data_IF_052449536487
#
_entry.id   IF_052449536487
#
_cell.length_a   1.000
_cell.length_b   1.000
_cell.length_c   1.000
_cell.angle_alpha   90.00
_cell.angle_beta   90.00
_cell.angle_gamma   90.00
#
_symmetry.space_group_name_H-M   'P 1'
#
loop_
_entity.id
_entity.type
_entity.pdbx_description
1 polymer ?
#
# COMPACT_ATOMS: atom_id res chain seq x y z
N UNK A 1 -1.45 -10.70 -20.64
CA UNK A 1 -1.68 -12.19 -21.01
C UNK A 1 -3.74 -12.31 -20.11
N UNK A 2 -3.63 -11.81 -19.12
CA UNK A 2 -4.77 -11.41 -18.45
C UNK A 2 -5.39 -10.47 -18.56
N UNK A 3 -6.84 -9.95 -18.90
CA UNK A 3 -7.75 -9.13 -19.42
C UNK A 3 -8.07 -8.32 -18.08
N UNK A 4 -7.99 -6.79 -18.11
CA UNK A 4 -9.02 -6.21 -17.20
C UNK A 4 -10.00 -6.89 -16.04
N UNK A 5 -10.79 -7.23 -17.68
CA UNK A 5 -12.25 -7.96 -17.55
C UNK A 5 -12.54 -9.19 -16.58
N UNK A 6 -11.34 -9.95 -16.99
CA UNK A 6 -10.93 -10.87 -16.29
C UNK A 6 -12.02 -10.85 -14.43
N UNK A 7 -12.61 -12.03 -14.04
CA UNK A 7 -13.31 -12.25 -13.03
C UNK A 7 -12.44 -12.31 -11.76
N UNK A 8 -12.84 -11.92 -10.48
CA UNK A 8 -11.68 -12.58 -9.68
C UNK A 8 -12.06 -13.64 -9.20
N UNK A 9 -13.13 -14.40 -10.04
CA UNK A 9 -13.67 -15.84 -9.39
C UNK A 9 -13.06 -16.49 -10.26
N UNK A 10 -12.64 -16.36 -11.31
CA UNK A 10 -12.27 -16.84 -12.32
C UNK A 10 -10.52 -17.97 -12.06
N UNK A 11 -9.53 -16.99 -10.72
CA UNK A 11 -8.92 -16.92 -10.13
C UNK A 11 -8.93 -17.61 -9.08
N UNK A 12 -9.88 -17.77 -8.10
CA UNK A 12 -10.52 -18.65 -7.30
C UNK A 12 -10.87 -19.57 -7.27
N UNK A 13 -11.20 -19.98 -8.76
CA UNK A 13 -11.72 -21.53 -9.18
C UNK A 13 -11.18 -22.46 -9.17
N UNK A 14 -9.86 -22.31 -9.02
CA UNK A 14 -8.58 -23.40 -9.51
C UNK A 14 -7.96 -23.95 -8.42
N UNK A 15 -7.76 -23.30 -7.10
CA UNK A 15 -6.90 -24.00 -5.77
C UNK A 15 -6.70 -23.61 -4.69
N UNK A 16 -8.04 -22.49 -4.06
CA UNK A 16 -8.01 -22.91 -2.73
C UNK A 16 -8.89 -22.88 -2.06
N UNK A 17 -9.31 -23.78 -2.40
CA UNK A 17 -11.14 -24.48 -1.90
C UNK A 17 -10.72 -25.86 -0.85
N UNK A 18 -8.91 -26.24 -1.55
CA UNK A 18 -8.61 -27.79 -1.13
C UNK A 18 -7.82 -28.02 -0.07
N UNK A 19 -6.89 -26.89 0.11
CA UNK A 19 -5.81 -26.90 1.61
C UNK A 19 -6.33 -26.79 2.70
N UNK A 20 -7.49 -25.79 2.55
CA UNK A 20 -8.20 -25.69 4.13
C UNK A 20 -9.36 -26.83 4.46
N UNK A 21 -9.44 -27.51 3.42
CA UNK A 21 -10.45 -28.66 3.68
C UNK A 21 -9.77 -29.50 4.24
N UNK A 22 -8.41 -29.72 4.03
CA UNK A 22 -7.29 -31.15 4.67
C UNK A 22 -6.94 -30.69 6.29
N UNK A 23 -6.67 -29.48 6.28
CA UNK A 23 -6.49 -29.33 7.89
C UNK A 23 -7.76 -29.54 9.04
N UNK A 24 -9.20 -29.36 8.31
CA UNK A 24 -10.18 -29.44 9.02
C UNK A 24 -10.60 -31.06 8.98
N UNK A 25 -10.76 -31.72 8.12
CA UNK A 25 -10.44 -33.04 7.76
C UNK A 25 -10.26 -34.24 8.27
N UNK A 26 -9.00 -33.60 9.49
CA UNK A 26 -8.06 -34.87 10.43
C UNK A 26 -8.79 -34.53 11.73
N UNK A 27 -9.71 -33.65 12.05
CA UNK A 27 -10.41 -33.58 13.32
C UNK A 27 -12.26 -33.94 13.02
N UNK A 28 -12.49 -33.93 11.84
CA UNK A 28 -14.18 -33.59 12.45
C UNK A 28 -15.29 -34.44 11.23
N UNK A 29 -14.76 -35.78 11.29
CA UNK A 29 -15.68 -36.91 10.48
C UNK A 29 -15.22 -38.16 11.33
N UNK A 30 -15.46 -38.57 12.64
CA UNK A 30 -16.15 -39.49 13.05
C UNK A 30 -17.91 -39.02 13.54
N UNK A 31 -18.61 -39.55 12.67
CA UNK A 31 -20.06 -39.09 12.80
C UNK A 31 -20.64 -37.86 12.04
N UNK A 32 -21.91 -38.12 10.99
CA UNK A 32 -22.87 -37.04 10.58
C UNK A 32 -22.95 -36.44 9.37
N UNK A 33 -22.86 -36.51 8.57
CA UNK A 33 -22.79 -36.39 7.06
C UNK A 33 -24.23 -34.98 7.14
N UNK A 34 -23.32 -33.84 6.89
CA UNK A 34 -23.84 -32.60 6.15
C UNK A 34 -23.09 -32.29 5.17
N UNK A 35 -23.04 -31.86 3.81
CA UNK A 35 -21.65 -31.20 2.90
C UNK A 35 -21.82 -29.99 3.82
N UNK A 36 -20.71 -29.23 4.11
CA UNK A 36 -20.11 -28.20 4.84
C UNK A 36 -19.88 -26.89 3.62
N UNK A 37 -21.10 -26.56 2.87
CA UNK A 37 -21.30 -25.24 2.29
C UNK A 37 -19.92 -24.18 2.84
N UNK A 38 -18.97 -24.20 2.40
CA UNK A 38 -17.75 -23.14 3.18
C UNK A 38 -18.25 -21.94 1.69
N UNK A 39 -18.99 -21.02 2.17
CA UNK A 39 -19.23 -19.80 1.31
C UNK A 39 -18.21 -18.84 1.88
N UNK A 40 -17.07 -18.78 1.61
CA UNK A 40 -16.26 -17.69 1.72
C UNK A 40 -17.15 -16.09 1.22
N UNK A 41 -18.17 -15.90 0.49
CA UNK A 41 -19.52 -15.32 0.24
C UNK A 41 -19.81 -15.85 -0.79
N UNK A 42 -21.51 -16.11 -0.26
CA UNK A 42 -22.26 -16.67 -1.58
C UNK A 42 -23.28 -15.29 -1.59
N UNK A 43 -22.09 -14.03 -1.93
CA UNK A 43 -22.45 -13.06 -2.80
C UNK A 43 -22.27 -12.97 -4.35
N UNK A 44 -23.15 -13.16 -4.74
CA UNK A 44 -23.49 -12.09 -6.19
C UNK A 44 -22.63 -11.62 -6.99
N UNK A 45 -22.33 -10.38 -5.97
CA UNK A 45 -21.18 -8.81 -5.90
C UNK A 45 -20.14 -9.48 -6.03
N UNK A 46 -19.57 -10.48 -5.39
CA UNK A 46 -18.05 -10.65 -4.91
C UNK A 46 -17.78 -11.56 -6.20
N UNK A 47 -18.83 -12.23 -7.23
CA UNK A 47 -18.28 -12.70 -8.26
C UNK A 47 -18.02 -12.04 -9.01
N UNK A 48 -18.68 -10.98 -9.19
CA UNK A 48 -18.63 -9.72 -10.46
C UNK A 48 -17.64 -8.95 -10.41
N UNK A 49 -16.46 -9.29 -8.94
CA UNK A 49 -15.21 -8.04 -9.09
C UNK A 49 -14.33 -8.47 -10.27
N UNK A 50 -14.37 -7.72 -10.78
CA UNK A 50 -12.77 -7.48 -11.92
C UNK A 50 -11.23 -7.36 -11.32
N UNK A 51 -10.20 -7.53 -12.07
CA UNK A 51 -9.21 -6.74 -12.24
C UNK A 51 -9.03 -5.55 -12.32
N UNK A 52 -9.81 -5.06 -12.90
CA UNK A 52 -10.01 -3.70 -13.17
C UNK A 52 -10.75 -2.85 -12.48
N UNK A 53 -11.74 -3.50 -11.26
CA UNK A 53 -12.00 -3.04 -9.83
C UNK A 53 -11.09 -2.97 -8.63
N UNK A 54 -9.97 -3.97 -8.90
CA UNK A 54 -9.42 -3.61 -8.43
C UNK A 54 -8.53 -2.82 -7.76
N UNK A 55 -7.82 -3.06 -9.36
CA UNK A 55 -6.39 -1.59 -9.51
C UNK A 55 -7.30 -0.24 -9.58
N UNK A 56 -8.40 -0.07 -9.90
CA UNK A 56 -9.62 1.40 -9.77
C UNK A 56 -9.76 1.46 -8.23
N UNK A 57 -9.41 0.59 -7.35
CA UNK A 57 -10.28 0.57 -5.93
C UNK A 57 -11.70 0.62 -5.83
N UNK A 58 -12.36 -0.26 -6.45
CA UNK A 58 -14.07 0.18 -6.70
C UNK A 58 -14.40 -1.08 -6.22
N UNK A 59 -13.75 -2.08 -6.01
CA UNK A 59 -14.19 -3.71 -5.61
C UNK A 59 -15.33 -3.87 -4.93
N UNK A 60 -15.81 -2.29 -4.05
CA UNK A 60 -17.18 -1.99 -3.27
C UNK A 60 -17.04 -3.16 -1.74
N UNK A 61 -15.79 -3.73 -1.64
CA UNK A 61 -15.95 -3.50 -0.09
C UNK A 61 -16.17 -2.32 0.70
N UNK A 62 -16.58 -3.28 1.81
CA UNK A 62 -16.60 -2.52 3.11
C UNK A 62 -15.63 -1.85 3.86
N UNK A 63 -14.24 -1.35 3.53
CA UNK A 63 -12.78 -1.14 3.94
C UNK A 63 -12.32 -0.02 4.85
N UNK A 64 -12.03 -0.78 5.67
CA UNK A 64 -11.37 0.50 6.62
C UNK A 64 -10.31 0.34 6.39
N UNK A 65 -9.41 1.69 6.01
CA UNK A 65 -7.83 2.08 5.72
C UNK A 65 -7.48 2.44 6.93
N UNK A 66 -8.22 2.99 7.92
CA UNK A 66 -7.88 3.81 8.90
C UNK A 66 -6.57 3.46 9.60
N UNK A 67 -5.70 4.14 9.58
CA UNK A 67 -4.35 3.47 10.38
C UNK A 67 -4.77 4.16 12.16
N UNK A 68 -5.36 4.51 12.06
CA UNK A 68 -6.11 4.93 13.85
C UNK A 68 -7.33 4.17 14.09
N UNK A 69 -7.51 3.11 13.42
CA UNK A 69 -8.51 1.90 14.11
C UNK A 69 -7.58 0.69 13.63
N UNK A 70 -7.13 0.05 14.90
CA UNK A 70 -6.54 -0.76 15.06
C UNK A 70 -7.86 -2.30 14.70
N UNK A 71 -8.63 -1.87 14.69
CA UNK A 71 -9.66 -2.92 14.48
C UNK A 71 -10.47 -2.97 13.34
N UNK A 72 -9.67 -1.55 12.51
CA UNK A 72 -10.01 -1.41 11.25
C UNK A 72 -8.71 -2.42 10.22
N UNK A 73 -9.91 -3.13 9.11
CA UNK A 73 -9.47 -3.93 8.26
C UNK A 73 -7.70 -4.26 7.44
N UNK A 74 -7.33 -3.03 7.20
CA UNK A 74 -6.12 -2.58 7.13
C UNK A 74 -5.09 -2.81 8.10
N UNK A 75 -5.41 -2.40 9.43
CA UNK A 75 -4.50 -2.71 10.66
C UNK A 75 -4.63 -4.15 11.09
N UNK A 76 -5.56 -4.45 11.20
CA UNK A 76 -6.51 -5.99 11.33
C UNK A 76 -5.73 -7.08 10.87
N UNK A 77 -5.46 -6.57 9.14
CA UNK A 77 -4.84 -7.53 8.26
C UNK A 77 -3.36 -7.86 8.69
N UNK A 78 -2.94 -6.38 8.97
CA UNK A 78 -1.33 -6.41 8.93
C UNK A 78 -0.56 -6.74 10.15
N UNK A 79 -1.31 -6.86 11.06
CA UNK A 79 -0.63 -6.86 13.16
C UNK A 79 -1.65 -7.96 13.31
N UNK A 80 -2.84 -8.41 13.18
CA UNK A 80 -3.77 -9.22 13.70
C UNK A 80 -3.68 -10.61 13.06
N UNK A 81 -5.24 -10.77 12.84
CA UNK A 81 -5.62 -12.00 12.19
C UNK A 81 -5.41 -12.21 10.60
N UNK A 82 -5.20 -11.23 9.81
CA UNK A 82 -4.88 -11.84 8.51
C UNK A 82 -3.17 -11.75 8.97
N UNK A 83 -2.33 -11.60 9.58
CA UNK A 83 -1.05 -11.76 9.53
C UNK A 83 -0.34 -12.71 8.46
N UNK A 84 -0.91 -14.26 9.23
CA UNK A 84 -1.31 -15.30 8.94
C UNK A 84 -1.29 -15.63 6.89
N UNK A 85 -2.37 -14.77 6.82
CA UNK A 85 -2.91 -14.74 5.21
C UNK A 85 -3.26 -13.64 4.98
N UNK A 86 -3.09 -12.65 4.61
CA UNK A 86 -3.40 -11.60 4.17
C UNK A 86 -4.09 -11.29 3.00
N UNK A 87 -4.45 -12.50 2.13
CA UNK A 87 -5.19 -12.19 0.83
C UNK A 87 -6.53 -12.88 1.27
N UNK A 88 -6.67 -13.89 2.32
CA UNK A 88 -7.61 -13.85 2.45
C UNK A 88 -8.52 -13.61 3.74
N UNK A 89 -7.77 -13.30 4.72
CA UNK A 89 -8.21 -11.47 5.44
C UNK A 89 -9.13 -10.45 4.33
N UNK A 90 -8.42 -10.13 3.19
CA UNK A 90 -9.21 -9.37 2.09
C UNK A 90 -10.15 -9.59 1.53
N UNK A 91 -10.19 -11.23 1.79
CA UNK A 91 -11.30 -12.05 1.19
C UNK A 91 -12.88 -11.98 2.33
N UNK A 92 -12.17 -12.24 3.54
CA UNK A 92 -13.91 -11.50 4.48
C UNK A 92 -14.21 -10.49 4.81
N UNK A 93 -13.63 -9.39 3.63
CA UNK A 93 -14.84 -8.14 4.10
C UNK A 93 -15.71 -8.19 3.53
N UNK A 94 -17.24 -7.91 3.74
CA UNK A 94 -17.79 -7.72 3.35
C UNK A 94 -18.10 -6.75 2.50
N UNK A 95 -18.94 -6.94 1.51
CA UNK A 95 -19.11 -6.32 0.36
C UNK A 95 -20.03 -4.94 0.66
N UNK A 96 -19.89 -3.32 0.70
CA UNK A 96 -20.66 -2.44 0.17
C UNK A 96 -21.64 -1.96 -0.21
N UNK A 97 -21.00 -1.98 -1.75
CA UNK A 97 -21.80 -1.35 -3.00
C UNK A 97 -21.12 -2.37 -4.12
N UNK A 98 -22.16 -2.85 -5.26
CA UNK A 98 -21.56 -3.32 -6.36
C UNK A 98 -20.19 -3.02 -6.75
N UNK A 99 -19.34 -3.98 -7.56
CA UNK A 99 -18.13 -3.26 -7.91
C UNK A 99 -18.25 -2.09 -8.94
N UNK A 100 -17.31 -1.11 -9.16
CA UNK A 100 -17.52 0.39 -10.23
C UNK A 100 -18.24 1.38 -9.47
N UNK A 101 -19.27 0.98 -8.40
CA UNK A 101 -19.92 2.56 -8.15
C UNK A 101 -19.39 3.15 -6.61
N UNK A 102 -18.25 3.02 -6.08
CA UNK A 102 -17.51 3.78 -5.77
C UNK A 102 -16.14 3.72 -5.55
N UNK A 103 -15.24 4.25 -5.35
CA UNK A 103 -13.67 4.31 -5.21
C UNK A 103 -13.64 4.37 -3.46
N UNK A 104 -12.81 3.42 -2.90
CA UNK A 104 -12.47 3.40 -1.80
C UNK A 104 -11.07 2.87 -1.97
N UNK A 105 -9.64 3.60 -1.58
CA UNK A 105 -8.80 3.53 -1.23
C UNK A 105 -8.71 2.32 -0.37
N UNK A 106 -7.90 1.08 -0.76
CA UNK A 106 -7.75 -0.54 -0.05
C UNK A 106 -6.81 -0.80 -0.08
N UNK A 107 -6.01 -1.37 0.82
CA UNK A 107 -4.75 -2.06 0.76
C UNK A 107 -5.11 -3.74 0.50
N UNK A 108 -6.35 -3.84 1.03
CA UNK A 108 -7.33 -5.15 0.47
C UNK A 108 -7.44 -5.28 -1.02
N UNK A 109 -7.83 -4.67 -1.70
CA UNK A 109 -7.53 -4.42 -3.38
C UNK A 109 -6.48 -4.81 -3.68
N UNK A 110 -5.11 -4.29 -3.14
CA UNK A 110 -3.68 -4.62 -3.40
C UNK A 110 -3.15 -5.75 -3.12
N UNK A 111 -3.99 -6.05 -1.63
CA UNK A 111 -3.21 -7.76 -1.16
C UNK A 111 -3.76 -8.50 -2.76
N UNK A 112 -5.51 -8.74 -2.88
CA UNK A 112 -6.17 -9.17 -3.56
C UNK A 112 -5.22 -9.39 -5.12
N UNK A 113 -4.97 -8.23 -5.31
CA UNK A 113 -3.98 -8.82 -6.48
C UNK A 113 -2.63 -9.38 -6.59
N UNK A 114 -2.04 -8.90 -5.45
CA UNK A 114 -0.81 -10.01 -5.30
C UNK A 114 -0.89 -11.55 -5.22
N UNK A 115 -2.31 -11.77 -4.56
CA UNK A 115 -2.69 -13.37 -4.57
C UNK A 115 -2.81 -14.03 -6.18
N UNK A 116 -3.26 -13.05 -7.13
CA UNK A 116 -3.21 -13.27 -8.50
C UNK A 116 -1.90 -13.01 -9.23
N UNK A 117 -1.46 -12.49 -8.91
CA UNK A 117 0.17 -12.25 -9.17
C UNK A 117 0.95 -13.57 -8.86
N UNK A 118 0.22 -13.95 -7.37
CA UNK A 118 1.22 -15.22 -7.08
C UNK A 118 0.88 -16.45 -8.12
N UNK A 119 -0.94 -16.79 -8.17
CA UNK A 119 -0.90 -17.74 -8.80
C UNK A 119 -0.49 -17.87 -10.37
N UNK A 120 -0.47 -16.42 -10.93
CA UNK A 120 0.44 -16.16 -12.27
C UNK A 120 2.11 -17.24 -12.13
N UNK A 121 2.56 -16.73 -11.23
CA UNK A 121 4.20 -17.20 -10.67
C UNK A 121 3.93 -18.52 -11.14
N UNK A 122 3.46 -19.00 -10.47
CA UNK A 122 3.21 -20.94 -10.06
C UNK A 122 2.78 -21.25 -11.56
N UNK A 123 1.63 -20.42 -12.32
CA UNK A 123 1.61 -21.58 -14.00
C UNK A 123 2.76 -20.80 -14.79
N UNK A 124 3.05 -19.56 -15.02
CA UNK A 124 4.38 -19.19 -15.93
C UNK A 124 5.14 -19.22 -15.69
N UNK A 125 6.00 -19.37 -14.22
CA UNK A 125 7.05 -19.33 -13.76
C UNK A 125 7.83 -20.97 -12.66
N UNK A 126 6.56 -21.27 -12.50
CA UNK A 126 7.05 -22.38 -11.32
C UNK A 126 7.22 -22.10 -10.17
N UNK A 127 7.20 -20.53 -9.83
CA UNK A 127 7.47 -20.21 -8.17
C UNK A 127 6.35 -19.61 -7.28
N UNK A 128 6.29 -19.98 -5.98
CA UNK A 128 5.08 -19.50 -5.76
C UNK A 128 5.83 -17.83 -4.72
N UNK A 129 7.24 -17.88 -4.90
CA UNK A 129 8.08 -16.14 -4.66
C UNK A 129 7.26 -15.18 -5.06
N UNK A 130 6.62 -14.51 -4.63
CA UNK A 130 6.53 -12.77 -5.04
C UNK A 130 7.57 -12.35 -5.34
N UNK A 131 8.75 -12.46 -4.82
CA UNK A 131 9.65 -11.32 -5.51
C UNK A 131 10.78 -12.31 -6.74
N UNK A 132 10.03 -13.29 -6.74
CA UNK A 132 11.19 -14.36 -8.49
C UNK A 132 9.64 -13.55 -9.62
N UNK A 133 8.69 -13.18 -8.93
CA UNK A 133 7.37 -12.97 -9.77
C UNK A 133 7.22 -11.91 -10.23
N UNK A 134 7.64 -11.36 -9.24
CA UNK A 134 7.54 -9.46 -9.86
C UNK A 134 9.12 -8.62 -10.42
N UNK A 135 10.31 -9.47 -10.02
CA UNK A 135 11.66 -9.52 -10.92
C UNK A 135 11.81 -9.71 -12.47
N UNK A 136 10.69 -11.00 -12.53
CA UNK A 136 10.55 -11.71 -13.96
C UNK A 136 9.82 -10.62 -14.72
N UNK A 137 8.51 -10.43 -14.16
CA UNK A 137 7.17 -9.65 -15.06
C UNK A 137 8.02 -8.40 -14.59
N UNK A 138 8.51 -7.40 -13.89
CA UNK A 138 8.95 -5.94 -13.84
C UNK A 138 10.12 -5.70 -13.75
N UNK A 139 10.59 -5.77 -12.70
CA UNK A 139 12.05 -4.76 -11.71
C UNK A 139 12.63 -5.68 -12.35
N UNK A 140 13.47 -6.52 -13.16
CA UNK A 140 14.67 -6.83 -13.83
C UNK A 140 14.87 -6.34 -15.19
N UNK A 141 13.37 -6.31 -16.28
CA UNK A 141 12.74 -5.75 -17.32
C UNK A 141 13.58 -3.89 -17.69
N UNK A 142 13.33 -3.10 -16.12
CA UNK A 142 13.89 -1.92 -16.01
C UNK A 142 15.01 -1.52 -15.37
N UNK A 143 15.50 -2.35 -14.90
CA UNK A 143 16.65 -2.21 -14.29
C UNK A 143 16.88 -2.25 -12.44
N UNK A 144 16.03 -2.95 -12.03
CA UNK A 144 15.28 -2.30 -10.96
C UNK A 144 16.16 -3.74 -9.77
N UNK A 145 17.27 -3.91 -9.13
CA UNK A 145 17.98 -5.01 -8.76
C UNK A 145 17.73 -4.83 -7.11
N UNK A 146 17.11 -3.73 -6.50
CA UNK A 146 17.28 -4.36 -4.97
C UNK A 146 15.59 -3.53 -4.41
N UNK A 147 14.69 -4.63 -4.99
CA UNK A 147 13.25 -3.90 -4.76
C UNK A 147 12.85 -5.97 -4.11
N UNK A 148 12.01 -5.70 -3.17
CA UNK A 148 11.67 -6.70 -2.59
C UNK A 148 9.92 -6.18 -2.01
N UNK A 149 8.90 -7.19 -1.76
CA UNK A 149 7.54 -7.12 -0.95
C UNK A 149 8.19 -8.30 0.27
N UNK A 150 7.64 -7.50 1.40
CA UNK A 150 7.43 -8.54 2.76
C UNK A 150 6.48 -9.28 2.37
N UNK A 151 6.53 -11.04 2.61
CA UNK A 151 5.53 -11.68 2.81
C UNK A 151 4.98 -11.94 4.54
N UNK A 152 3.37 -12.27 4.35
CA UNK A 152 2.77 -13.02 5.15
C UNK A 152 3.01 -14.23 5.59
N UNK A 153 2.77 -15.04 6.66
CA UNK A 153 3.28 -16.07 6.78
C UNK A 153 2.74 -17.63 6.08
N UNK A 154 2.40 -17.14 5.03
CA UNK A 154 1.78 -18.06 4.16
C UNK A 154 2.69 -17.86 2.57
N UNK A 155 3.60 -16.96 2.70
CA UNK A 155 4.71 -16.14 1.68
C UNK A 155 4.14 -15.57 0.53
N UNK A 156 2.97 -14.75 0.91
CA UNK A 156 1.89 -13.89 -0.07
C UNK A 156 2.74 -12.50 0.30
N UNK A 157 2.56 -12.22 -0.98
CA UNK A 157 3.06 -10.50 -0.94
C UNK A 157 2.27 -9.59 0.01
N UNK A 158 2.47 -8.79 0.91
CA UNK A 158 1.87 -7.83 1.52
C UNK A 158 1.85 -6.55 0.47
N UNK A 159 0.61 -6.57 -0.26
CA UNK A 159 0.53 -5.91 -1.91
C UNK A 159 0.51 -4.12 -1.24
N UNK A 160 -0.21 -4.19 -0.20
CA UNK A 160 -0.77 -2.87 0.26
C UNK A 160 0.44 -1.45 1.00
N UNK A 161 1.66 -2.32 1.31
CA UNK A 161 2.26 -2.18 1.56
C UNK A 161 3.78 -2.38 1.70
N UNK A 162 4.77 -1.99 2.42
CA UNK A 162 6.29 -3.24 3.13
C UNK A 162 6.89 -3.74 1.24
N UNK A 163 6.79 -2.48 0.29
CA UNK A 163 7.70 -3.00 -1.02
C UNK A 163 9.07 -1.94 -0.60
N UNK A 164 9.72 -2.61 -0.68
CA UNK A 164 11.19 -1.77 -0.21
C UNK A 164 11.39 -1.56 -1.15
N UNK A 165 12.42 -0.25 -2.22
CA UNK A 165 12.64 -0.11 -3.29
C UNK A 165 13.58 1.27 -2.79
N UNK A 166 14.62 1.62 -3.28
CA UNK A 166 15.32 2.78 -3.44
C UNK A 166 14.92 3.60 -4.08
N UNK A 167 15.12 4.90 -3.56
CA UNK A 167 14.68 6.36 -4.62
C UNK A 167 14.62 6.09 -5.93
N UNK A 168 15.96 5.37 -6.76
CA UNK A 168 16.32 5.21 -7.71
C UNK A 168 15.21 4.62 -8.50
N UNK A 169 15.14 3.07 -7.62
CA UNK A 169 14.02 2.31 -8.00
C UNK A 169 12.51 3.04 -8.66
N UNK A 170 12.34 4.14 -7.81
CA UNK A 170 11.35 4.67 -7.82
C UNK A 170 11.22 5.26 -8.61
N UNK A 171 12.46 6.15 -8.85
CA UNK A 171 12.02 7.00 -10.07
C UNK A 171 12.47 6.04 -11.55
N UNK A 172 12.90 5.17 -11.35
CA UNK A 172 12.89 3.92 -12.55
C UNK A 172 11.08 3.91 -13.10
N UNK A 173 10.52 3.47 -11.56
CA UNK A 173 8.80 3.15 -12.16
C UNK A 173 8.24 4.68 -12.53
N UNK A 174 8.76 5.71 -12.17
CA UNK A 174 7.97 7.29 -13.03
C UNK A 174 8.94 7.27 -14.36
N UNK A 175 9.67 6.66 -14.65
CA UNK A 175 10.28 6.85 -15.68
C UNK A 175 9.43 6.07 -16.85
N UNK A 176 8.97 4.65 -16.38
CA UNK A 176 8.60 4.03 -17.10
C UNK A 176 7.06 4.83 -17.30
N UNK A 177 6.41 5.26 -16.72
CA UNK A 177 5.10 5.49 -16.87
C UNK A 177 5.25 6.95 -17.93
N UNK A 178 6.38 7.87 -17.55
CA UNK A 178 6.62 9.42 -18.49
C UNK A 178 6.91 8.71 -20.18
N UNK A 179 7.66 7.71 -20.03
CA UNK A 179 8.15 6.58 -21.22
C UNK A 179 6.66 5.77 -21.88
N UNK A 180 5.66 6.10 -21.61
CA UNK A 180 4.32 5.73 -21.97
C UNK A 180 4.17 3.79 -22.06
N UNK A 181 4.96 3.37 -20.83
CA UNK A 181 5.05 2.11 -20.60
C UNK A 181 5.69 1.22 -21.36
N UNK A 182 6.55 1.88 -22.32
CA UNK A 182 8.26 1.48 -22.91
C UNK A 182 9.58 1.84 -22.52
N UNK A 183 10.40 0.51 -22.84
CA UNK A 183 11.81 1.03 -22.05
C UNK A 183 12.51 0.33 -23.15
N UNK A 184 13.79 1.01 -23.08
CA UNK A 184 15.24 -0.22 -23.92
C UNK A 184 15.67 -0.43 -22.65
N UNK A 185 15.46 -2.17 -23.65
CA UNK A 185 15.95 -3.17 -22.93
C UNK A 185 17.42 -3.39 -22.93
N UNK A 186 18.02 -2.18 -22.86
CA UNK A 186 19.62 -2.43 -23.47
C UNK A 186 20.59 -2.97 -24.24
N UNK A 187 20.02 -3.81 -25.23
CA UNK A 187 20.22 -4.12 -26.55
C UNK A 187 19.98 -3.21 -27.76
N UNK A 188 19.27 -2.53 -27.61
CA UNK A 188 18.71 -1.19 -28.38
C UNK A 188 17.25 -1.43 -28.81
N UNK A 189 16.78 -2.31 -28.58
CA UNK A 189 15.34 -2.27 -28.66
C UNK A 189 14.75 -1.90 -27.53
N UNK A 190 13.37 -0.86 -28.36
CA UNK A 190 11.96 -0.63 -27.94
C UNK A 190 11.13 -1.47 -27.33
N UNK A 191 10.79 -1.82 -26.00
CA UNK A 191 9.85 -2.53 -25.39
C UNK A 191 8.74 -2.15 -24.70
N UNK A 192 7.54 -2.60 -25.00
CA UNK A 192 6.71 -2.34 -24.57
C UNK A 192 6.45 -3.30 -22.98
N UNK A 193 6.44 -2.98 -21.87
CA UNK A 193 6.33 -3.30 -20.19
C UNK A 193 4.54 -3.10 -19.99
N UNK A 194 4.16 -1.67 -20.59
CA UNK A 194 3.26 -1.72 -19.58
C UNK A 194 2.25 -0.90 -20.89
N UNK A 195 1.16 -1.78 -21.30
CA UNK A 195 0.09 -1.20 -22.37
C UNK A 195 -0.45 0.04 -22.24
N UNK A 196 -0.61 0.53 -23.10
CA UNK A 196 -1.49 1.96 -23.03
C UNK A 196 -2.49 2.03 -22.39
N UNK A 197 -3.21 1.56 -22.45
CA UNK A 197 -4.52 1.64 -21.39
C UNK A 197 -4.45 1.37 -20.27
N UNK A 198 -3.50 0.90 -19.36
CA UNK A 198 -2.47 1.04 -17.93
C UNK A 198 -2.23 2.54 -17.58
N UNK A 199 -1.43 2.67 -19.07
CA UNK A 199 -0.43 4.00 -18.76
C UNK A 199 -1.72 5.21 -19.14
N UNK A 200 -2.48 5.42 -20.04
CA UNK A 200 -3.31 6.23 -19.70
C UNK A 200 -4.34 6.33 -18.65
N UNK A 201 -4.55 5.19 -18.36
CA UNK A 201 -5.60 4.75 -16.77
C UNK A 201 -4.87 5.75 -15.47
N UNK A 202 -3.63 5.92 -15.72
CA UNK A 202 -2.15 6.50 -14.92
C UNK A 202 -2.88 7.95 -14.14
N UNK A 203 -3.18 8.36 -15.43
CA UNK A 203 -3.94 9.98 -15.60
C UNK A 203 -4.87 10.56 -15.89
N UNK A 204 -5.62 9.27 -15.72
CA UNK A 204 -7.40 9.49 -16.18
C UNK A 204 -8.17 9.03 -14.99
N UNK A 205 -9.13 10.56 -14.80
CA UNK A 205 -9.86 10.06 -13.91
C UNK A 205 -10.85 9.47 -13.56
N UNK A 206 -11.36 8.52 -12.16
CA UNK A 206 -11.59 7.24 -11.42
C UNK A 206 -13.11 7.84 -11.78
N UNK A 207 -13.57 6.47 -12.66
CA UNK A 207 -14.79 6.37 -13.13
C UNK A 207 -15.93 6.31 -12.56
N UNK A 208 -15.51 6.61 -10.97
CA UNK A 208 -16.53 6.73 -9.96
C UNK A 208 -16.65 7.90 -9.37
N UNK A 209 -15.54 8.68 -9.84
CA UNK A 209 -15.99 10.52 -9.53
C UNK A 209 -15.81 11.31 -10.69
N UNK A 210 -15.17 10.71 -12.11
CA UNK A 210 -15.06 11.31 -13.26
C UNK A 210 -17.25 12.13 -13.83
N UNK A 211 -17.49 13.33 -13.48
CA UNK A 211 -18.53 13.56 -14.11
C UNK A 211 -20.07 12.97 -13.46
N UNK A 212 -19.64 12.31 -12.25
CA UNK A 212 -20.59 11.74 -11.53
C UNK A 212 -21.35 12.60 -10.37
N UNK A 213 -22.54 12.41 -10.53
CA UNK A 213 -23.44 13.06 -9.37
C UNK A 213 -23.49 12.54 -7.84
N UNK A 214 -21.99 12.79 -7.64
CA UNK A 214 -21.44 12.55 -6.03
C UNK A 214 -22.15 13.79 -4.78
N UNK A 215 -22.57 12.44 -3.88
CA UNK A 215 -23.40 13.67 -3.25
C UNK A 215 -22.14 14.10 -2.20
N UNK A 216 -22.63 15.38 -1.48
CA UNK A 216 -21.49 16.01 -0.77
C UNK A 216 -20.26 15.23 0.26
N UNK A 217 -21.09 14.45 1.14
CA UNK A 217 -20.45 13.32 2.12
C UNK A 217 -19.54 12.42 0.80
N UNK A 218 -19.48 12.30 -0.06
CA UNK A 218 -18.66 11.71 -0.59
C UNK A 218 -17.83 12.16 -1.70
N UNK A 219 -18.14 13.15 -2.08
CA UNK A 219 -17.02 14.39 -2.31
C UNK A 219 -16.47 14.95 -1.05
N UNK A 220 -16.78 15.19 -0.16
CA UNK A 220 -15.72 15.03 1.14
C UNK A 220 -14.68 14.08 1.71
N UNK A 221 -14.97 13.22 1.16
CA UNK A 221 -14.60 11.80 0.91
C UNK A 221 -13.41 11.54 -0.10
N UNK A 222 -13.59 12.20 -0.96
CA UNK A 222 -12.69 12.52 -1.92
C UNK A 222 -11.64 13.85 -1.72
N UNK A 223 -12.51 15.23 -1.36
CA UNK A 223 -11.19 16.44 -0.99
C UNK A 223 -10.58 15.76 0.11
N UNK A 224 -11.12 14.70 1.52
CA UNK A 224 -9.83 14.03 2.60
C UNK A 224 -9.23 13.26 1.46
N UNK A 225 -8.95 12.36 0.56
CA UNK A 225 -8.33 11.06 0.31
C UNK A 225 -7.47 12.08 -1.09
N UNK A 226 -7.49 12.47 -2.02
CA UNK A 226 -7.55 13.57 -2.55
C UNK A 226 -8.33 12.88 -4.36
N UNK A 227 -7.77 13.12 -5.20
CA UNK A 227 -8.30 12.90 -6.50
C UNK A 227 -7.97 11.22 -7.34
N UNK A 228 -8.46 10.41 -7.17
CA UNK A 228 -7.81 9.17 -7.94
C UNK A 228 -7.83 9.59 -9.24
N UNK A 229 -7.08 8.29 -9.75
CA UNK A 229 -7.07 7.75 -10.95
C UNK A 229 -7.70 6.33 -11.39
N UNK A 230 -8.08 6.34 -12.66
CA UNK A 230 -8.37 4.65 -13.16
C UNK A 230 -7.44 3.48 -12.99
N UNK A 231 -6.30 3.92 -11.95
CA UNK A 231 -4.96 3.02 -11.48
C UNK A 231 -5.15 3.17 -10.15
N UNK A 232 -3.19 3.48 -10.00
CA UNK A 232 -3.02 3.29 -8.81
C UNK A 232 -2.19 4.84 -8.09
N UNK A 233 -3.19 6.18 -9.00
CA UNK A 233 -2.43 7.35 -8.98
C UNK A 233 -3.21 8.62 -8.20
N UNK A 234 -2.80 9.30 -7.13
CA UNK A 234 -3.42 10.92 -7.49
C UNK A 234 -3.53 11.79 -8.42
N UNK A 235 -4.55 12.51 -8.87
CA UNK A 235 -4.47 13.32 -10.23
C UNK A 235 -4.45 14.64 -9.39
N UNK A 236 -3.50 15.72 -10.41
CA UNK A 236 -3.65 17.17 -10.15
C UNK A 236 -4.72 17.55 -10.84
N UNK A 237 -5.78 16.97 -10.92
CA UNK A 237 -7.06 17.33 -11.75
C UNK A 237 -8.24 17.99 -11.01
N UNK A 238 -9.34 19.12 -11.56
CA UNK A 238 -10.41 19.44 -10.56
C UNK A 238 -11.16 17.91 -10.88
N UNK A 239 -12.59 18.27 -10.12
CA UNK A 239 -13.57 17.15 -9.91
C UNK A 239 -14.92 17.72 -10.86
N UNK A 240 -15.06 17.20 -11.80
CA UNK A 240 -16.57 17.84 -12.18
C UNK A 240 -17.59 17.15 -12.41
N UNK A 241 -18.86 17.71 -12.13
CA UNK A 241 -20.17 16.64 -12.24
C UNK A 241 -20.87 16.71 -13.60
N UNK A 242 -21.77 16.11 -13.39
CA UNK A 242 -22.72 15.21 -14.66
C UNK A 242 -23.04 16.75 -15.60
N UNK A 243 -22.98 17.86 -14.84
CA UNK A 243 -23.92 19.49 -15.09
C UNK A 243 -22.47 20.36 -15.24
N UNK A 244 -21.49 19.74 -15.57
CA UNK A 244 -19.99 20.60 -15.99
C UNK A 244 -19.91 21.41 -14.44
N UNK A 245 -20.23 21.94 -13.67
CA UNK A 245 -19.80 22.43 -12.63
C UNK A 245 -18.54 21.55 -11.71
N UNK A 246 -17.59 22.02 -11.34
CA UNK A 246 -16.19 22.25 -11.02
C UNK A 246 -17.00 22.06 -9.58
N UNK A 247 -16.73 21.03 -8.71
CA UNK A 247 -17.08 20.16 -7.76
C UNK A 247 -16.22 20.72 -6.45
N UNK A 248 -14.67 20.37 -6.62
CA UNK A 248 -13.20 20.52 -6.12
C UNK A 248 -12.23 20.77 -7.24
N UNK A 249 -11.80 22.22 -7.00
CA UNK A 249 -10.61 22.50 -7.43
C UNK A 249 -9.36 21.67 -7.49
N UNK A 250 -8.81 22.18 -8.73
CA UNK A 250 -7.18 21.36 -8.54
C UNK A 250 -6.66 21.79 -6.95
N UNK A 251 -6.16 20.52 -6.65
CA UNK A 251 -5.53 20.07 -5.44
C UNK A 251 -4.44 20.83 -5.34
N UNK A 252 -3.24 20.72 -6.05
CA UNK A 252 -1.87 21.68 -6.30
C UNK A 252 -2.20 22.38 -6.95
N UNK A 253 -2.65 23.70 -7.01
CA UNK A 253 -2.37 24.62 -7.98
C UNK A 253 -1.10 25.72 -8.41
N UNK A 254 -0.34 25.24 -7.90
CA UNK A 254 1.40 25.70 -8.00
C UNK A 254 1.98 24.83 -8.94
N UNK A 255 1.35 23.51 -9.25
CA UNK A 255 1.57 22.90 -9.83
C UNK A 255 1.31 22.09 -11.22
N UNK A 256 1.28 21.79 -12.22
CA UNK A 256 1.42 21.02 -13.52
C UNK A 256 -0.05 20.42 -13.45
N UNK A 257 -1.12 20.58 -13.65
CA UNK A 257 -2.28 20.24 -13.75
C UNK A 257 -2.61 18.45 -14.84
N UNK A 258 -1.70 18.47 -15.45
CA UNK A 258 -1.16 16.96 -15.80
C UNK A 258 -0.37 15.90 -15.18
N UNK A 259 -0.06 16.71 -13.77
CA UNK A 259 0.73 15.93 -12.91
C UNK A 259 0.28 14.67 -11.91
N UNK A 260 0.33 13.44 -12.07
CA UNK A 260 0.06 13.03 -10.66
C UNK A 260 1.07 12.37 -9.95
N UNK A 261 1.00 11.47 -8.85
CA UNK A 261 2.30 11.33 -7.76
C UNK A 261 1.21 9.71 -7.24
N UNK A 262 1.69 8.95 -7.07
CA UNK A 262 2.19 7.77 -5.96
C UNK A 262 2.72 8.16 -4.81
N UNK A 263 1.60 8.22 -3.91
CA UNK A 263 1.89 8.40 -2.35
C UNK A 263 1.82 7.60 -1.40
N UNK A 264 2.92 7.09 -1.16
CA UNK A 264 2.66 6.52 0.26
C UNK A 264 2.77 6.87 1.68
N UNK A 265 2.12 6.58 2.90
CA UNK A 265 2.80 7.48 4.11
C UNK A 265 3.66 7.47 4.68
N UNK A 266 3.42 8.64 5.36
CA UNK A 266 4.93 9.27 6.11
C UNK A 266 5.66 9.78 4.74
N UNK A 267 5.25 10.13 3.60
CA UNK A 267 6.11 10.69 2.21
C UNK A 267 7.16 10.34 1.28
N UNK A 268 6.24 8.62 0.94
CA UNK A 268 6.92 8.21 0.35
C UNK A 268 6.45 8.73 -1.37
N UNK A 269 6.74 9.38 -2.22
CA UNK A 269 6.03 9.62 -3.07
C UNK A 269 7.09 9.26 -4.51
N UNK A 270 6.64 9.04 -5.93
CA UNK A 270 6.58 9.43 -7.14
C UNK A 270 5.69 10.29 -7.60
N UNK A 271 6.56 11.60 -8.19
CA UNK A 271 5.90 12.19 -8.96
C UNK A 271 6.24 12.23 -10.18
N UNK A 272 5.18 11.77 -11.01
CA UNK A 272 5.26 12.30 -12.84
C UNK A 272 4.83 12.98 -13.45
N UNK A 273 5.46 13.80 -14.16
CA UNK A 273 5.08 15.49 -14.91
C UNK A 273 5.02 15.17 -16.03
N UNK A 274 4.30 15.08 -16.57
CA UNK A 274 4.47 14.95 -18.15
C UNK A 274 5.04 16.39 -19.17
N UNK A 275 4.33 17.54 -18.50
CA UNK A 275 5.14 18.64 -19.55
C UNK A 275 6.15 19.25 -19.23
N UNK A 276 6.49 18.28 -18.14
CA UNK A 276 8.17 18.91 -17.70
C UNK A 276 9.18 17.56 -18.13
N UNK A 277 8.37 16.51 -19.05
CA UNK A 277 9.58 15.31 -18.67
C UNK A 277 9.77 14.99 -17.27
N UNK A 278 9.56 15.31 -16.63
CA UNK A 278 9.94 14.81 -14.88
C UNK A 278 9.58 13.80 -14.43
N UNK A 279 10.38 13.40 -13.31
CA UNK A 279 10.12 12.41 -12.73
C UNK A 279 10.84 12.59 -10.99
N UNK A 280 10.14 12.61 -10.29
CA UNK A 280 10.70 13.32 -9.04
C UNK A 280 10.65 11.99 -7.83
N UNK A 281 11.07 11.14 -7.16
CA UNK A 281 11.46 10.10 -6.28
C UNK A 281 11.83 10.85 -4.87
N UNK A 282 10.49 10.13 -3.79
CA UNK A 282 11.17 10.97 -2.77
C UNK A 282 11.01 9.89 -1.98
N UNK A 283 11.70 9.24 -0.59
CA UNK A 283 11.50 8.62 0.74
C UNK A 283 11.25 9.18 1.39
N UNK A 284 10.18 9.46 2.74
CA UNK A 284 10.15 10.51 3.95
C UNK A 284 9.84 9.80 4.85
N UNK A 285 9.75 10.69 6.03
CA UNK A 285 9.20 9.94 7.44
C UNK A 285 8.33 11.26 8.22
N UNK A 286 7.72 11.75 7.25
CA UNK A 286 7.24 12.80 7.43
C UNK A 286 5.72 13.04 7.44
N UNK A 287 5.10 13.85 8.62
CA UNK A 287 3.41 13.90 9.08
C UNK A 287 3.51 15.11 7.94
N UNK A 288 2.30 14.66 7.52
CA UNK A 288 1.61 16.33 6.74
C UNK A 288 2.97 16.51 5.75
N UNK A 289 3.05 14.90 5.06
CA UNK A 289 3.64 15.50 3.64
C UNK A 289 2.94 15.43 2.51
N UNK A 290 1.41 15.39 2.72
CA UNK A 290 0.73 15.96 1.82
C UNK A 290 0.77 17.69 1.37
N UNK A 291 0.42 18.29 2.52
CA UNK A 291 0.43 19.36 1.95
C UNK A 291 1.67 20.26 1.83
N UNK A 292 2.94 19.04 1.54
CA UNK A 292 4.41 19.56 0.83
C UNK A 292 4.20 19.20 -0.52
N UNK A 293 3.07 18.50 -1.24
CA UNK A 293 3.45 18.34 -2.95
C UNK A 293 3.79 19.44 -3.41
N UNK A 294 2.25 20.25 -3.34
CA UNK A 294 2.32 21.47 -4.32
C UNK A 294 3.99 22.06 -4.45
N UNK A 295 4.40 22.67 -3.26
CA UNK A 295 5.49 22.98 -2.81
C UNK A 295 7.09 22.65 -3.72
N UNK A 296 6.96 21.29 -3.26
CA UNK A 296 8.04 20.25 -3.66
C UNK A 296 7.50 20.23 -5.21
N UNK A 297 6.70 19.90 -5.65
CA UNK A 297 6.33 19.76 -7.11
C UNK A 297 7.24 21.44 -8.20
N UNK A 298 6.37 22.12 -7.41
CA UNK A 298 6.70 24.19 -7.93
C UNK A 298 7.72 24.14 -8.10
N UNK A 299 8.64 23.54 -6.42
CA UNK A 299 10.52 23.88 -6.46
C UNK A 299 11.09 23.25 -7.58
N UNK A 300 11.00 22.59 -7.98
CA UNK A 300 11.64 21.46 -8.87
C UNK A 300 11.25 21.66 -10.27
N UNK A 301 9.71 22.20 -10.39
CA UNK A 301 10.20 22.47 -12.49
C UNK A 301 10.56 23.93 -12.38
N UNK A 302 10.45 25.08 -11.08
CA UNK A 302 10.89 26.31 -11.55
C UNK A 302 12.30 26.39 -11.18
N UNK A 303 12.68 25.29 -10.81
CA UNK A 303 14.72 24.90 -10.55
C UNK A 303 15.32 24.56 -11.89
N UNK A 304 14.34 23.74 -12.68
CA UNK A 304 15.00 22.43 -13.56
C UNK A 304 14.44 22.40 -14.76
N UNK A 305 12.87 23.62 -15.29
CA UNK A 305 12.45 23.99 -16.04
C UNK A 305 12.90 25.07 -17.22
N UNK A 306 14.13 25.20 -17.02
CA UNK A 306 15.15 26.77 -17.91
C UNK A 306 13.98 27.93 -17.76
N UNK A 307 12.74 27.85 -17.13
CA UNK A 307 12.06 28.96 -17.21
C UNK A 307 12.21 30.12 -15.94
N UNK A 308 12.70 31.51 -16.74
CA UNK A 308 13.22 32.56 -16.08
C UNK A 308 11.99 33.09 -15.58
N UNK A 309 12.28 33.12 -14.19
CA UNK A 309 11.43 33.24 -13.31
C UNK A 309 11.29 34.95 -13.45
N UNK A 310 9.96 35.10 -13.47
CA UNK A 310 9.66 37.01 -13.13
C UNK A 310 10.06 36.94 -11.36
N UNK A 311 10.85 37.93 -11.16
CA UNK A 311 11.23 38.43 -9.77
C UNK A 311 9.89 38.48 -8.86
N UNK A 312 8.96 39.15 -9.24
CA UNK A 312 7.71 39.66 -8.62
C UNK A 312 6.76 38.05 -8.02
N UNK A 313 7.21 36.82 -8.58
CA UNK A 313 6.33 35.36 -8.18
C UNK A 313 7.29 35.02 -7.42
N UNK A 314 8.57 35.29 -7.05
CA UNK A 314 8.85 34.26 -6.48
C UNK A 314 8.63 34.77 -4.35
N UNK A 315 7.80 33.26 -4.13
CA UNK A 315 7.78 33.56 -2.41
C UNK A 315 8.40 33.76 -1.40
N UNK A 316 8.79 34.39 -0.68
CA UNK A 316 9.63 34.68 -0.01
C UNK A 316 10.34 33.49 0.72
N UNK A 317 10.94 32.77 0.66
CA UNK A 317 11.28 30.66 1.06
C UNK A 317 11.42 31.21 2.81
N UNK A 318 11.40 32.10 3.38
CA UNK A 318 11.64 31.94 4.57
C UNK A 318 10.83 32.50 5.97
N UNK A 319 9.47 32.62 5.08
CA UNK A 319 8.11 32.82 6.10
C UNK A 319 7.33 32.11 5.40
N UNK A 320 6.75 31.28 6.13
CA UNK A 320 5.58 30.57 5.57
C UNK A 320 4.38 31.95 5.38
N UNK A 321 3.15 32.50 4.91
CA UNK A 321 2.24 32.72 4.33
C UNK A 321 1.45 31.76 5.82
N UNK A 322 0.78 32.53 6.66
CA UNK A 322 0.02 32.47 7.22
C UNK A 322 -1.29 31.21 6.99
N UNK A 323 -1.32 30.06 6.73
CA UNK A 323 -2.44 29.78 6.14
C UNK A 323 -3.43 29.48 7.12
N UNK A 324 -4.39 30.34 6.56
CA UNK A 324 -6.16 29.86 7.99
C UNK A 324 -6.10 28.59 7.47
N UNK A 325 -6.18 27.69 8.55
CA UNK A 325 -6.64 26.14 8.76
C UNK A 325 -7.65 26.22 8.46
N UNK A 326 -7.94 25.32 7.18
CA UNK A 326 -9.37 24.87 7.34
C UNK A 326 -9.74 24.14 8.63
N UNK A 327 -10.99 24.37 8.94
CA UNK A 327 -11.14 23.73 10.49
C UNK A 327 -11.82 22.68 10.49
N UNK A 328 -11.48 21.98 9.42
CA UNK A 328 -12.10 20.15 9.63
C UNK A 328 -10.81 18.67 9.59
N UNK A 329 -9.56 19.49 9.38
CA UNK A 329 -8.55 18.88 9.24
C UNK A 329 -7.76 17.96 10.39
N UNK A 330 -8.19 18.18 11.35
CA UNK A 330 -7.85 17.88 12.54
C UNK A 330 -8.49 16.52 13.18
N UNK A 331 -9.47 15.50 12.11
CA UNK A 331 -9.95 14.74 13.09
C UNK A 331 -9.28 13.34 12.32
N UNK A 332 -8.29 12.82 11.77
CA UNK A 332 -7.93 11.60 11.49
C UNK A 332 -6.20 11.50 11.53
N UNK A 333 -5.83 12.78 11.95
CA UNK A 333 -4.23 12.44 11.51
C UNK A 333 -3.47 12.57 12.77
N UNK A 334 -4.34 11.83 14.00
CA UNK A 334 -3.47 12.28 15.36
C UNK A 334 -2.92 11.20 16.13
N UNK A 335 -3.42 9.62 15.40
CA UNK A 335 -2.64 8.58 16.93
C UNK A 335 -2.33 7.68 16.36
N UNK A 336 -1.11 7.45 16.25
CA UNK A 336 -0.20 6.40 15.88
C UNK A 336 -1.17 5.17 17.42
N UNK A 337 -0.94 4.00 16.62
CA UNK A 337 -1.27 2.84 17.67
C UNK A 337 -0.91 2.65 18.76
N UNK A 338 0.39 3.47 18.90
CA UNK A 338 1.44 3.28 19.93
C UNK A 338 0.60 4.48 21.19
N UNK A 339 0.11 5.26 20.87
CA UNK A 339 -0.48 6.67 21.26
C UNK A 339 -1.85 6.30 22.00
N UNK A 340 -2.36 5.93 21.18
CA UNK A 340 -4.02 5.33 21.25
C UNK A 340 -3.84 4.72 22.57
N UNK A 341 -2.82 3.75 23.09
CA UNK A 341 -3.18 3.27 24.39
C UNK A 341 -4.09 4.05 25.87
N UNK A 342 -3.57 4.75 25.74
CA UNK A 342 -3.80 5.77 27.06
C UNK A 342 -5.25 5.85 27.69
N UNK A 343 -6.20 5.78 26.67
CA UNK A 343 -7.80 6.03 27.31
C UNK A 343 -8.89 5.08 26.55
N UNK A 344 -7.68 3.49 26.33
CA UNK A 344 -8.64 2.41 26.27
C UNK A 344 -9.58 1.46 27.61
N UNK A 345 -10.37 0.55 27.45
CA UNK A 345 -10.74 0.01 27.95
C UNK A 345 -9.71 -1.42 28.41
N UNK A 346 -9.88 -2.40 29.59
CA UNK A 346 -8.88 -3.17 30.02
C UNK A 346 -8.87 -4.38 28.40
N UNK A 347 -9.53 -4.62 27.82
CA UNK A 347 -10.12 -5.51 26.93
C UNK A 347 -9.35 -5.19 25.29
N UNK A 348 -9.88 -3.48 25.21
CA UNK A 348 -8.87 -3.11 24.12
C UNK A 348 -7.74 -3.03 24.36
N UNK A 349 -7.22 -2.79 25.59
CA UNK A 349 -5.71 -2.47 26.12
C UNK A 349 -4.91 -3.96 25.39
N UNK A 350 -5.36 -5.04 25.48
CA UNK A 350 -5.40 -6.48 25.06
C UNK A 350 -4.49 -6.44 23.83
N UNK A 351 -5.60 -5.83 23.13
CA UNK A 351 -5.72 -5.98 21.58
C UNK A 351 -4.66 -5.56 21.21
N UNK A 352 -4.66 -3.97 21.68
CA UNK A 352 -3.56 -2.97 21.41
C UNK A 352 -1.76 -4.01 21.31
N UNK A 353 -1.85 -4.32 23.10
CA UNK A 353 -0.69 -4.49 23.28
C UNK A 353 -0.15 -5.45 22.43
N UNK A 354 -1.55 -6.45 21.24
CA UNK A 354 -0.76 -7.53 20.03
C UNK A 354 -0.69 -6.59 19.11
N UNK A 355 -0.97 -5.81 18.31
CA UNK A 355 -1.20 -4.96 17.01
C UNK A 355 0.03 -4.19 17.67
N UNK A 356 0.79 -3.29 18.19
CA UNK A 356 1.64 -2.62 18.90
C UNK A 356 3.05 -3.45 18.94
N UNK A 357 3.17 -4.95 19.52
CA UNK A 357 3.86 -5.51 19.61
C UNK A 357 4.12 -5.89 18.08
N UNK A 358 3.65 -6.39 16.97
CA UNK A 358 3.53 -7.03 15.86
C UNK A 358 3.81 -5.23 15.18
N UNK A 359 3.56 -4.41 15.25
CA UNK A 359 3.81 -3.45 14.65
C UNK A 359 5.63 -3.31 14.92
N UNK A 360 6.00 -2.81 16.37
CA UNK A 360 7.37 -2.85 16.45
C UNK A 360 8.21 -3.74 15.99
N UNK A 361 7.73 -5.08 15.90
CA UNK A 361 8.69 -6.35 15.38
C UNK A 361 8.85 -6.14 14.18
N UNK A 362 7.61 -5.48 13.23
CA UNK A 362 7.94 -5.43 11.51
C UNK A 362 8.48 -3.99 11.27
N UNK A 363 8.25 -2.90 12.27
CA UNK A 363 9.17 -1.77 12.14
C UNK A 363 11.00 -2.18 12.63
N UNK A 364 11.32 -3.25 13.42
CA UNK A 364 12.76 -3.71 13.58
C UNK A 364 13.20 -4.37 12.44
N UNK A 365 12.07 -5.17 11.51
CA UNK A 365 12.19 -5.78 10.39
C UNK A 365 12.94 -5.32 9.13
N UNK A 366 12.10 -4.23 8.97
CA UNK A 366 12.45 -3.11 7.91
C UNK A 366 13.61 -2.42 8.07
N UNK A 367 14.14 -1.68 9.13
CA UNK A 367 15.35 -1.40 9.45
C UNK A 367 16.33 -2.79 9.46
N UNK A 368 16.56 -3.92 10.25
CA UNK A 368 17.71 -4.81 9.70
C UNK A 368 17.50 -5.45 8.57
N UNK A 369 17.07 -5.50 7.51
CA UNK A 369 16.69 -5.75 6.68
C UNK A 369 17.75 -5.02 5.39
N UNK A 370 17.47 -3.43 5.19
CA UNK A 370 18.05 -2.44 5.01
C UNK A 370 19.89 -2.62 5.10
N UNK A 371 20.09 -3.10 6.64
CA UNK A 371 21.67 -3.25 7.14
C UNK A 371 21.89 -4.88 6.75
N UNK A 372 21.00 -6.03 6.03
CA UNK A 372 21.90 -7.09 5.81
C UNK A 372 22.33 -6.96 4.53
N UNK A 373 21.59 -6.25 3.70
CA UNK A 373 22.24 -6.04 2.34
C UNK A 373 23.20 -5.39 2.32
N UNK A 374 23.51 -4.52 3.26
CA UNK A 374 25.32 -4.24 2.88
C UNK A 374 26.12 -4.94 4.28
N UNK A 375 25.74 -6.41 4.21
CA UNK A 375 26.35 -7.18 4.65
C UNK A 375 26.83 -7.15 6.32
N UNK A 376 26.67 -6.52 7.11
CA UNK A 376 26.84 -5.52 8.55
C UNK A 376 25.52 -6.20 9.56
N UNK A 377 25.16 -7.25 10.16
CA UNK A 377 24.38 -7.76 10.74
C UNK A 377 24.44 -7.00 12.33
N UNK A 378 26.17 -7.08 12.29
CA UNK A 378 26.04 -6.47 13.88
C UNK A 378 25.83 -4.84 14.24
N UNK A 379 26.07 -3.85 12.78
CA UNK A 379 25.81 -2.67 12.71
C UNK A 379 24.01 -2.28 12.70
N UNK A 380 23.78 -3.41 12.09
CA UNK A 380 22.26 -3.41 11.94
C UNK A 380 21.71 -3.31 12.91
N UNK A 381 22.25 -3.98 14.06
CA UNK A 381 21.35 -4.31 15.49
C UNK A 381 22.43 -3.77 16.66
N UNK A 382 22.85 -2.99 15.71
CA UNK A 382 23.61 -1.86 16.97
C UNK A 382 22.69 -0.68 16.89
N UNK A 383 22.67 -0.04 15.77
CA UNK A 383 21.80 1.25 15.08
C UNK A 383 20.44 0.87 15.18
N UNK A 384 19.47 -0.08 14.64
CA UNK A 384 17.96 -0.24 14.56
C UNK A 384 17.30 0.02 15.55
N UNK A 385 17.86 -0.74 16.82
CA UNK A 385 17.04 -0.52 18.22
C UNK A 385 17.28 1.08 18.58
N UNK A 386 17.98 1.83 18.33
CA UNK A 386 18.22 3.20 18.70
C UNK A 386 17.52 4.21 17.66
N UNK A 387 17.15 3.99 16.53
CA UNK A 387 16.45 4.17 15.52
C UNK A 387 15.11 4.01 16.20
N UNK A 388 15.04 3.34 16.58
CA UNK A 388 13.09 2.87 16.83
C UNK A 388 12.69 4.19 17.67
N UNK A 389 11.36 4.63 17.65
CA UNK A 389 10.46 5.64 18.13
C UNK A 389 10.85 5.22 19.57
N UNK A 390 11.48 6.55 20.52
CA UNK A 390 11.38 6.39 22.07
C UNK A 390 10.17 5.59 22.41
N UNK A 391 8.99 5.80 22.41
CA UNK A 391 7.92 4.96 22.75
C UNK A 391 8.29 3.28 22.64
N UNK A 392 8.80 2.75 21.57
CA UNK A 392 8.88 1.44 21.63
C UNK A 392 10.24 1.09 22.88
N UNK A 393 10.94 1.91 22.58
CA UNK A 393 12.22 1.64 23.88
C UNK A 393 12.29 1.50 25.24
N UNK A 394 11.00 2.39 25.70
CA UNK A 394 10.33 2.29 26.92
C UNK A 394 9.48 1.42 27.17
N UNK A 395 8.75 0.87 26.45
CA UNK A 395 7.77 -0.44 26.53
C UNK A 395 7.42 -1.68 26.30
N UNK A 396 8.69 -1.73 25.79
CA UNK A 396 8.86 -3.21 25.06
C UNK A 396 10.53 -3.88 25.44
N UNK A 397 10.51 -4.93 26.02
CA UNK A 397 11.57 -5.76 25.50
C UNK A 397 12.14 -6.45 24.62
N UNK A 398 13.19 -6.14 24.10
CA UNK A 398 13.52 -6.41 22.86
C UNK A 398 14.80 -7.77 22.63
N UNK A 399 14.67 -9.18 22.53
CA UNK A 399 15.41 -10.06 22.59
C UNK A 399 16.14 -10.34 20.83
N UNK A 400 17.53 -9.91 20.74
CA UNK A 400 17.60 -10.65 19.34
C UNK A 400 18.25 -12.54 19.53
N UNK A 401 18.16 -13.23 18.65
CA UNK A 401 18.54 -14.71 18.79
C UNK A 401 19.25 -14.45 17.25
N UNK A 402 20.74 -14.35 17.45
CA UNK A 402 21.92 -14.09 16.86
C UNK A 402 22.52 -15.77 15.78
N UNK A 403 21.37 -16.90 16.31
CA UNK A 403 22.22 -17.66 15.86
C UNK A 403 20.59 -18.55 15.08
N UNK A 404 19.86 -17.75 15.15
CA UNK A 404 18.30 -18.58 14.85
C UNK A 404 17.86 -17.38 13.75
N UNK A 405 18.46 -16.31 13.13
CA UNK A 405 18.02 -14.94 12.74
C UNK A 405 16.67 -14.29 12.92
N UNK A 406 16.19 -14.26 14.14
CA UNK A 406 15.24 -13.82 14.88
C UNK A 406 15.25 -12.63 15.89
N UNK A 407 14.29 -11.54 15.80
CA UNK A 407 14.14 -10.30 16.81
C UNK A 407 12.64 -11.06 17.42
N UNK A 408 12.76 -10.96 18.66
CA UNK A 408 11.61 -10.96 19.50
C UNK A 408 11.04 -9.92 20.20
N UNK A 409 10.05 -9.38 20.35
CA UNK A 409 9.40 -7.88 20.85
C UNK A 409 8.67 -8.29 21.84
N UNK A 410 8.93 -7.84 23.47
CA UNK A 410 8.02 -8.75 24.01
C UNK A 410 7.72 -7.47 24.79
N UNK A 411 5.95 -7.07 25.24
CA UNK A 411 5.18 -5.85 25.80
C UNK A 411 5.59 -5.95 27.04
N UNK A 412 6.22 -4.76 27.63
CA UNK A 412 7.07 -5.00 29.02
C UNK A 412 5.46 -4.50 29.99
N UNK A 413 4.87 -4.11 29.24
CA UNK A 413 3.22 -3.69 30.45
C UNK A 413 2.30 -5.09 30.05
N UNK A 414 2.59 -6.17 29.20
CA UNK A 414 1.58 -7.12 28.57
C UNK A 414 2.11 -8.60 28.63
N UNK A 415 1.58 -9.72 28.57
CA UNK A 415 1.99 -11.18 28.28
C UNK A 415 2.73 -11.95 27.08
N UNK A 416 2.35 -10.53 26.05
CA UNK A 416 2.26 -11.03 24.21
C UNK A 416 3.64 -11.01 24.01
N UNK A 417 3.93 -11.94 23.04
CA UNK A 417 4.92 -11.92 22.72
C UNK A 417 5.49 -12.19 20.77
N UNK A 418 5.67 -11.27 20.03
CA UNK A 418 5.85 -11.53 18.87
C UNK A 418 7.61 -11.89 18.46
N UNK A 419 7.50 -12.81 17.60
CA UNK A 419 8.55 -12.61 16.85
C UNK A 419 8.61 -12.58 15.05
N UNK A 420 9.52 -11.46 15.22
CA UNK A 420 9.76 -11.08 13.77
C UNK A 420 10.88 -12.14 13.29
N UNK A 421 11.20 -13.05 12.22
CA UNK A 421 12.09 -13.52 12.10
C UNK A 421 12.40 -13.61 10.55
N UNK A 422 13.77 -13.32 10.32
CA UNK A 422 14.27 -12.40 9.44
C UNK A 422 14.78 -14.01 8.49
N UNK A 423 14.88 -13.69 7.02
CA UNK A 423 14.38 -14.55 6.17
C UNK A 423 15.84 -14.06 4.77
N UNK A 424 16.46 -14.61 4.35
CA UNK A 424 17.04 -14.02 2.79
C UNK A 424 16.01 -13.48 1.85
N UNK A 425 14.92 -13.48 2.05
CA UNK A 425 13.61 -13.13 1.16
C UNK A 425 13.26 -12.37 2.13
N UNK A 426 13.10 -11.94 3.02
CA UNK A 426 12.16 -10.73 3.89
C UNK A 426 12.09 -11.15 5.44
N UNK A 427 10.64 -10.32 5.79
CA UNK A 427 10.68 -10.45 7.11
C UNK A 427 9.32 -11.36 7.55
N UNK A 428 8.66 -12.16 8.32
CA UNK A 428 7.68 -12.98 8.78
C UNK A 428 7.91 -12.48 10.25
N UNK A 429 6.27 -12.13 10.62
CA UNK A 429 5.99 -12.24 11.82
C UNK A 429 5.29 -13.30 12.98
N UNK A 430 6.15 -14.10 13.47
CA UNK A 430 5.45 -15.04 13.83
C UNK A 430 4.85 -15.04 15.78
N UNK A 431 3.76 -15.85 15.88
CA UNK A 431 3.12 -15.68 17.72
C UNK A 431 4.56 -16.13 18.09
N UNK A 432 5.05 -16.28 19.35
CA UNK A 432 5.81 -16.87 20.02
C UNK A 432 5.02 -17.23 21.51
N UNK A 433 4.75 -18.81 21.28
CA UNK A 433 3.77 -19.60 22.65
C UNK A 433 4.43 -19.42 24.14
#
# INVERSE_FOLDING_TARGET
>A
KISYETKLSDFYSIDLRNQWIEELNINLVKKNKKPIKLSINDNELYGAITLRDLVKMQAGFKWDESYSNPLGDFMAALYLSGTADIVKASLTVPMELPPGKKFNYSGGNANLIQGILQQLGVENFNTKDPNVTAHLLLFDRIGIKDAFFETDQKGSAIGSTYLHIKPKGMALLGQLYLNRGYWNDGNGNRVQILSDEFVEALSSINSAVDHADIDEKYLEYIKEEGVPSNAITWLNKPVIDSKDVIRYEQEFPSSPSDMFVLAGHNGQMIFVLPSQEMVIAITGSNKGYWDKIDKIAYSATTCFSGLKLAPDKLPNLLNPPEIEKPKSFLKKAKESVLDLSKNLSPALKLLFSNVASGAAAKELCSCMNVDIQTLDLKKAIKYCPGDLPQVVQKNYSIKTNFDEGYVEVKSMTHFFKRRARLTNYGCTLEPVE
#
